data_IF_191520725730
#
_entry.id   IF_191520725730
#
_cell.length_a   1.000
_cell.length_b   1.000
_cell.length_c   1.000
_cell.angle_alpha   90.00
_cell.angle_beta   90.00
_cell.angle_gamma   90.00
#
_symmetry.space_group_name_H-M   'P 1'
#
loop_
_entity.id
_entity.type
_entity.pdbx_description
1 polymer ?
#
# COMPACT_ATOMS: atom_id res chain seq x y z
N UNK A 1 -10.21 14.73 11.55
CA UNK A 1 -11.21 14.75 10.15
C UNK A 1 -11.82 13.67 9.97
N UNK A 2 -13.00 13.49 9.28
CA UNK A 2 -14.24 12.50 8.85
C UNK A 2 -13.81 12.12 7.45
N UNK A 3 -14.24 11.06 6.81
CA UNK A 3 -13.65 10.76 4.98
C UNK A 3 -14.46 11.94 4.53
N UNK A 4 -15.46 12.84 4.95
CA UNK A 4 -16.00 13.93 4.33
C UNK A 4 -14.88 15.25 3.95
N UNK A 5 -14.88 15.11 5.20
CA UNK A 5 -13.47 16.72 5.27
C UNK A 5 -12.21 16.25 4.95
N UNK A 6 -11.98 14.70 4.99
CA UNK A 6 -10.50 14.68 4.16
C UNK A 6 -10.65 14.86 2.81
N UNK A 7 -11.86 14.26 2.55
CA UNK A 7 -11.93 14.18 0.61
C UNK A 7 -12.12 15.72 0.39
N UNK A 8 -12.74 16.70 1.07
CA UNK A 8 -12.48 18.11 0.51
C UNK A 8 -11.48 19.23 0.81
N UNK A 9 -10.81 18.38 1.77
CA UNK A 9 -9.23 18.83 1.97
C UNK A 9 -8.27 18.41 0.50
N UNK A 10 -8.19 17.21 0.15
CA UNK A 10 -7.60 16.67 -0.77
C UNK A 10 -8.07 17.25 -2.07
N UNK A 11 -9.39 17.63 -2.43
CA UNK A 11 -9.49 18.20 -3.74
C UNK A 11 -9.58 19.51 -3.61
N UNK A 12 -9.35 20.48 -2.74
CA UNK A 12 -9.18 21.59 -2.82
C UNK A 12 -7.47 22.32 -3.05
N UNK A 13 -6.64 21.38 -3.21
CA UNK A 13 -5.20 21.85 -4.12
C UNK A 13 -4.78 20.62 -4.75
N UNK A 14 -4.16 20.86 -5.53
CA UNK A 14 -2.97 20.16 -5.92
C UNK A 14 -1.98 19.53 -5.77
N UNK A 15 -1.47 20.04 -4.39
CA UNK A 15 -0.85 20.17 -3.36
C UNK A 15 -0.73 18.59 -2.57
N UNK A 16 -2.02 19.12 -2.44
CA UNK A 16 -2.63 18.03 -1.36
C UNK A 16 -3.05 16.45 -1.60
N UNK A 17 -2.11 16.37 -3.13
CA UNK A 17 -2.62 14.85 -3.30
C UNK A 17 -1.54 14.01 -3.28
N UNK A 18 -0.18 14.29 -2.17
CA UNK A 18 0.75 13.74 -1.55
C UNK A 18 -0.56 12.55 -0.29
N UNK A 19 -1.66 12.98 0.25
CA UNK A 19 -2.83 12.64 1.05
C UNK A 19 -3.52 11.45 0.36
N UNK A 20 -3.54 11.14 -1.14
CA UNK A 20 -4.18 10.37 -1.53
C UNK A 20 -4.79 8.78 -1.23
N UNK A 21 -3.49 8.83 -0.30
CA UNK A 21 -3.54 7.50 0.45
C UNK A 21 -3.32 8.35 1.68
N UNK A 22 -4.01 7.61 2.95
CA UNK A 22 -3.78 8.08 4.57
C UNK A 22 -2.98 8.13 4.99
N UNK A 23 -1.68 7.59 4.30
CA UNK A 23 -0.19 6.96 4.85
C UNK A 23 0.82 6.71 3.83
N UNK A 24 1.87 7.69 3.32
CA UNK A 24 2.74 6.88 2.19
C UNK A 24 3.19 5.72 2.19
N UNK A 25 3.33 5.26 3.01
CA UNK A 25 3.56 3.70 3.51
C UNK A 25 2.91 2.81 3.18
N UNK A 26 1.48 3.12 2.77
CA UNK A 26 0.51 2.43 1.83
C UNK A 26 0.75 1.98 0.78
N UNK A 27 1.53 2.58 0.24
CA UNK A 27 1.74 2.35 -1.09
C UNK A 27 3.14 1.06 -1.53
N UNK A 28 3.36 0.41 -0.15
CA UNK A 28 4.13 -0.69 -0.21
C UNK A 28 2.64 -1.85 0.01
N UNK A 29 1.92 -1.65 0.57
CA UNK A 29 0.62 -2.84 0.31
C UNK A 29 -0.13 -3.04 -0.51
N UNK A 30 0.13 -2.52 -1.58
CA UNK A 30 0.01 -2.32 -2.96
C UNK A 30 -0.64 -3.09 -3.39
N UNK A 31 -1.58 -3.84 -4.16
CA UNK A 31 -1.69 -5.68 -4.78
C UNK A 31 -0.55 -5.90 -5.80
N UNK A 32 -0.32 -4.78 -6.40
CA UNK A 32 0.83 -4.61 -7.33
C UNK A 32 2.20 -5.21 -6.61
N UNK A 33 2.79 -4.39 -5.49
CA UNK A 33 3.98 -4.42 -5.02
C UNK A 33 4.14 -6.07 -4.02
N UNK A 34 2.94 -6.06 -3.91
CA UNK A 34 2.72 -7.71 -2.99
C UNK A 34 2.49 -8.83 -3.46
N UNK A 35 2.21 -8.84 -5.07
CA UNK A 35 2.08 -9.77 -6.28
C UNK A 35 3.91 -10.00 -6.42
N UNK A 36 4.15 -8.66 -7.06
CA UNK A 36 5.41 -8.95 -7.32
C UNK A 36 6.88 -9.34 -5.91
N UNK A 37 6.53 -9.20 -5.05
CA UNK A 37 7.05 -9.76 -3.71
C UNK A 37 7.49 -11.23 -3.71
N UNK A 38 6.13 -11.53 -3.61
CA UNK A 38 5.28 -12.87 -3.65
C UNK A 38 6.03 -13.38 -4.87
N UNK A 39 5.53 -13.05 -6.18
CA UNK A 39 6.67 -14.02 -7.36
C UNK A 39 7.86 -14.12 -7.22
N UNK A 40 8.86 -12.50 -6.78
CA UNK A 40 10.33 -12.90 -6.57
C UNK A 40 10.86 -13.68 -5.35
N UNK A 41 9.53 -14.52 -4.79
CA UNK A 41 10.44 -15.17 -3.67
C UNK A 41 9.29 -16.58 -3.52
N UNK A 42 9.29 -16.71 -4.93
CA UNK A 42 8.38 -18.22 -5.35
C UNK A 42 7.24 -18.34 -4.16
N UNK A 43 6.40 -17.54 -4.04
CA UNK A 43 5.31 -17.32 -3.01
C UNK A 43 3.96 -17.36 -3.51
N UNK A 44 2.92 -17.51 -3.49
CA UNK A 44 1.84 -16.85 -4.20
C UNK A 44 0.91 -15.79 -2.95
N UNK A 45 0.88 -14.84 -3.74
CA UNK A 45 -0.11 -13.65 -3.67
C UNK A 45 -1.76 -14.08 -2.61
N UNK A 46 -2.17 -14.31 -1.77
CA UNK A 46 -3.22 -14.82 -1.22
C UNK A 46 -4.26 -13.20 -1.57
N UNK A 47 -4.76 -13.18 -2.57
CA UNK A 47 -5.79 -12.18 -3.06
C UNK A 47 -7.15 -12.21 -2.33
N UNK A 48 -7.89 -12.79 -2.25
CA UNK A 48 -8.96 -13.59 -1.86
C UNK A 48 -8.83 -13.01 -0.30
N UNK A 49 -7.68 -13.55 0.53
CA UNK A 49 -7.47 -13.02 2.29
C UNK A 49 -7.07 -11.93 2.24
N UNK A 50 -6.52 -10.90 1.45
CA UNK A 50 -6.21 -9.41 1.27
C UNK A 50 -7.47 -8.26 1.04
N UNK A 51 -8.29 -9.02 0.30
CA UNK A 51 -9.66 -8.39 -0.30
C UNK A 51 -11.06 -8.66 0.69
N UNK A 52 -10.31 -9.42 1.77
CA UNK A 52 -11.74 -9.53 3.09
C UNK A 52 -11.04 -8.63 4.16
N UNK A 53 -10.17 -8.66 4.42
CA UNK A 53 -9.63 -7.42 5.11
C UNK A 53 -9.03 -6.41 4.84
N UNK A 54 -8.68 -5.98 3.45
CA UNK A 54 -8.61 -4.27 2.61
C UNK A 54 -9.55 -3.87 2.18
N UNK A 55 -10.48 -3.05 2.01
CA UNK A 55 -11.43 -2.77 1.64
C UNK A 55 -10.99 -1.58 0.64
N UNK A 56 -10.53 -0.43 1.49
CA UNK A 56 -9.73 0.41 0.66
C UNK A 56 -8.92 1.09 1.58
N UNK A 57 -7.32 1.06 0.50
CA UNK A 57 -6.26 1.01 0.50
C UNK A 57 -6.00 2.66 0.96
N UNK A 58 -7.00 3.30 0.25
CA UNK A 58 -6.91 4.80 0.02
C UNK A 58 -7.37 5.45 1.90
N UNK A 59 -8.60 5.26 1.97
CA UNK A 59 -8.76 6.00 3.05
C UNK A 59 -8.62 4.68 4.36
N UNK A 60 -8.52 3.19 4.34
CA UNK A 60 -9.03 2.66 5.13
C UNK A 60 -7.20 3.09 6.01
N UNK A 61 -7.11 2.78 7.93
CA UNK A 61 -6.18 2.43 8.81
C UNK A 61 -5.72 1.16 8.23
N UNK A 62 -4.82 1.01 8.07
CA UNK A 62 -4.04 -0.09 7.57
C UNK A 62 -3.21 -0.68 8.83
N UNK A 63 -2.89 -0.14 9.63
CA UNK A 63 -1.70 -0.21 10.86
C UNK A 63 -2.50 -1.32 11.78
N UNK A 64 -3.61 -1.83 11.88
CA UNK A 64 -3.99 -2.88 12.54
C UNK A 64 -4.18 -4.26 11.36
N UNK A 65 -3.97 -3.55 10.21
CA UNK A 65 -3.99 -4.65 9.22
C UNK A 65 -2.65 -5.04 8.99
N UNK A 66 -1.91 -4.88 9.04
CA UNK A 66 -0.39 -4.66 8.45
C UNK A 66 0.00 -6.63 8.96
N UNK A 67 -0.03 -6.98 9.61
CA UNK A 67 -0.01 -8.52 10.07
C UNK A 67 -0.56 -9.42 9.18
N UNK A 68 -2.06 -9.13 9.19
CA UNK A 68 -2.78 -9.78 7.93
C UNK A 68 -2.64 -9.62 6.53
N UNK A 69 -2.14 -7.99 6.01
CA UNK A 69 -1.18 -7.93 4.84
C UNK A 69 0.11 -8.90 4.54
N UNK A 70 0.24 -9.16 6.01
CA UNK A 70 2.18 -9.71 5.53
C UNK A 70 1.47 -11.21 5.77
N UNK A 71 0.68 -12.08 5.70
CA UNK A 71 0.22 -12.88 6.11
C UNK A 71 -0.15 -13.84 4.88
N UNK A 72 -0.96 -12.23 3.86
CA UNK A 72 -1.15 -12.88 2.63
C UNK A 72 -0.25 -13.03 1.60
N UNK A 73 1.13 -12.90 2.04
CA UNK A 73 2.37 -12.95 0.72
C UNK A 73 2.90 -14.32 1.90
N UNK A 74 2.51 -15.34 2.91
CA UNK A 74 3.00 -16.71 3.66
C UNK A 74 4.33 -15.67 4.32
N UNK A 75 4.55 -14.52 4.95
CA UNK A 75 5.68 -14.22 5.54
C UNK A 75 4.86 -14.02 7.19
N UNK A 76 6.33 -14.72 7.81
CA UNK A 76 6.05 -14.42 9.65
C UNK A 76 6.77 -14.08 9.92
N UNK A 77 6.78 -12.67 11.10
CA UNK A 77 8.01 -11.83 11.26
C UNK A 77 7.76 -10.38 11.91
N UNK A 78 8.94 -9.47 11.97
CA UNK A 78 8.88 -8.15 11.88
C UNK A 78 8.37 -7.46 10.67
N UNK A 79 7.41 -6.85 10.57
CA UNK A 79 6.25 -5.56 9.99
C UNK A 79 7.58 -4.86 9.17
N UNK A 80 8.00 -4.26 9.78
CA UNK A 80 9.37 -3.37 9.28
C UNK A 80 10.67 -4.01 8.28
N UNK A 81 10.42 -5.09 8.75
CA UNK A 81 11.72 -5.81 7.69
C UNK A 81 10.98 -6.04 6.46
N UNK A 82 9.34 -6.21 6.47
CA UNK A 82 8.58 -7.04 5.36
C UNK A 82 8.56 -5.65 4.40
N UNK A 83 7.91 -4.59 5.10
CA UNK A 83 8.21 -3.13 4.23
C UNK A 83 9.60 -2.80 3.57
N UNK A 84 10.34 -3.00 4.19
CA UNK A 84 11.50 -2.95 3.69
C UNK A 84 12.12 -4.10 2.20
N UNK A 85 11.73 -4.88 2.52
CA UNK A 85 11.90 -6.02 1.31
C UNK A 85 10.35 -5.55 0.42
N UNK A 86 9.53 -5.28 0.58
CA UNK A 86 8.47 -4.52 -0.41
C UNK A 86 8.87 -3.25 -1.12
N UNK A 87 9.71 -2.70 -0.37
CA UNK A 87 10.36 -1.49 -1.06
C UNK A 87 10.98 -2.10 -1.87
N UNK A 88 12.13 -2.77 -1.50
CA UNK A 88 12.82 -2.96 -2.98
C UNK A 88 12.70 -3.25 -4.39
N UNK A 89 11.03 -4.12 -4.13
CA UNK A 89 10.76 -4.42 -5.36
C UNK A 89 9.77 -3.74 -6.39
N UNK A 90 9.77 -2.55 -5.71
CA UNK A 90 9.02 -1.17 -6.41
C UNK A 90 10.07 -0.75 -7.58
N UNK A 91 9.83 -0.58 -8.38
CA UNK A 91 10.27 -0.58 -10.17
C UNK A 91 9.61 0.68 -10.43
N UNK A 92 10.65 1.20 -11.59
CA UNK A 92 10.09 2.12 -12.89
C UNK A 92 8.62 1.88 -13.45
N UNK A 93 8.50 0.37 -13.24
CA UNK A 93 7.14 -0.08 -14.31
C UNK A 93 5.77 -0.08 -13.95
N UNK A 94 6.37 0.00 -12.50
CA UNK A 94 4.72 -0.60 -11.65
C UNK A 94 3.95 0.56 -11.78
N UNK A 95 2.93 0.55 -11.25
CA UNK A 95 1.66 1.84 -11.23
C UNK A 95 1.80 2.49 -9.76
N UNK A 96 2.36 2.46 -9.13
CA UNK A 96 3.18 2.03 -7.61
C UNK A 96 3.60 3.51 -7.65
N UNK A 97 4.50 3.20 -8.85
CA UNK A 97 6.35 4.16 -9.05
C UNK A 97 5.57 5.44 -9.41
N UNK A 98 4.73 5.19 -10.62
CA UNK A 98 4.57 6.14 -11.36
C UNK A 98 3.25 7.10 -10.15
N UNK A 99 2.71 6.82 -9.53
CA UNK A 99 1.60 7.66 -8.96
C UNK A 99 2.83 8.16 -7.30
N UNK A 100 3.70 7.31 -6.63
CA UNK A 100 4.50 7.50 -5.91
C UNK A 100 5.45 8.90 -6.34
N UNK A 101 6.00 8.78 -7.83
CA UNK A 101 6.34 10.22 -8.64
C UNK A 101 5.42 11.56 -8.58
N UNK A 102 4.49 11.16 -9.16
CA UNK A 102 3.32 12.75 -9.07
C UNK A 102 2.91 12.80 -7.90
N UNK A 103 3.23 12.64 -6.71
CA UNK A 103 3.20 13.08 -5.43
C UNK A 103 4.44 13.47 -5.08
N UNK A 104 5.65 13.14 -5.19
CA UNK A 104 6.60 13.68 -4.51
C UNK A 104 7.76 14.64 -5.32
N UNK A 105 7.77 14.45 -6.86
CA UNK A 105 7.78 15.53 -7.51
C UNK A 105 6.99 16.16 -8.73
#
# INVERSE_FOLDING_TARGET
LTEVERTEFITKSSSNKMLERREIENYLFDKEVLREYCNKNSKSFDETRYDKSVNDINLQDLKPLQQEIQACCSVNGNISDFKRELAKVVNKNMTVYANLKTLIF
#
